data_IF_225208261174
#
_entry.id   IF_225208261174
#
_cell.length_a   1.000
_cell.length_b   1.000
_cell.length_c   1.000
_cell.angle_alpha   90.00
_cell.angle_beta   90.00
_cell.angle_gamma   90.00
#
_symmetry.space_group_name_H-M   'P 1'
#
loop_
_entity.id
_entity.type
_entity.pdbx_description
1 polymer ?
#
# COMPACT_ATOMS: atom_id res chain seq x y z
N UNK A 1 -13.83 18.86 1.12
CA UNK A 1 -13.07 18.74 0.28
C UNK A 1 -13.82 17.86 -1.25
N UNK A 2 -13.38 18.27 -2.04
CA UNK A 2 -13.40 17.94 -3.60
C UNK A 2 -12.04 16.93 -4.19
N UNK A 3 -12.83 16.51 -4.63
CA UNK A 3 -11.59 15.07 -5.62
C UNK A 3 -11.83 15.76 -6.82
N UNK A 4 -11.16 15.28 -7.68
CA UNK A 4 -10.84 15.57 -9.18
C UNK A 4 -9.87 14.51 -9.47
N UNK A 5 -10.33 13.89 -11.03
CA UNK A 5 -9.74 12.50 -11.45
C UNK A 5 -8.18 13.67 -12.12
N UNK A 6 -7.16 12.51 -11.71
CA UNK A 6 -6.14 13.04 -12.91
C UNK A 6 -6.02 13.13 -14.45
N UNK A 7 -7.26 12.66 -14.77
CA UNK A 7 -7.27 12.73 -16.57
C UNK A 7 -8.28 14.20 -16.66
N UNK A 8 -9.22 14.72 -15.59
CA UNK A 8 -10.08 15.69 -15.40
C UNK A 8 -11.39 15.76 -16.74
N UNK A 9 -11.76 14.36 -16.87
CA UNK A 9 -12.90 14.43 -17.39
C UNK A 9 -14.20 13.63 -16.93
N UNK A 10 -13.21 13.34 -15.29
CA UNK A 10 -14.68 12.84 -14.87
C UNK A 10 -15.35 14.20 -13.65
N UNK A 11 -16.16 14.19 -13.15
CA UNK A 11 -16.60 15.34 -12.30
C UNK A 11 -15.86 15.44 -11.09
N UNK A 12 -15.53 16.71 -10.40
CA UNK A 12 -15.16 16.94 -9.31
C UNK A 12 -16.04 15.86 -7.51
N UNK A 13 -15.87 15.67 -7.17
CA UNK A 13 -16.34 14.21 -6.09
C UNK A 13 -16.52 14.58 -5.10
N UNK A 14 -16.94 14.39 -3.86
CA UNK A 14 -16.79 13.94 -2.52
C UNK A 14 -16.36 12.72 -1.90
N UNK A 15 -15.40 12.31 -0.87
CA UNK A 15 -15.07 11.08 -0.45
C UNK A 15 -15.63 10.18 -0.35
N UNK A 16 -16.92 10.57 -0.21
CA UNK A 16 -17.80 9.04 -0.01
C UNK A 16 -17.90 8.54 -1.15
N UNK A 17 -18.11 9.68 -1.99
CA UNK A 17 -18.74 8.81 -3.58
C UNK A 17 -17.41 8.33 -4.61
N UNK A 18 -16.26 8.79 -3.61
CA UNK A 18 -14.96 7.98 -4.51
C UNK A 18 -14.59 6.23 -3.65
N UNK A 19 -15.27 6.61 -2.67
CA UNK A 19 -14.72 5.59 -2.28
C UNK A 19 -14.97 4.59 -2.42
N UNK A 20 -16.09 3.74 -2.70
CA UNK A 20 -16.23 2.38 -3.65
C UNK A 20 -16.08 2.50 -4.91
N UNK A 21 -15.57 3.01 -5.49
CA UNK A 21 -15.30 3.10 -6.61
C UNK A 21 -13.77 2.90 -7.49
N UNK A 22 -12.63 3.56 -6.56
CA UNK A 22 -11.51 3.09 -6.90
C UNK A 22 -11.01 4.41 -7.97
N UNK A 23 -11.15 4.04 -9.25
CA UNK A 23 -10.79 4.62 -10.47
C UNK A 23 -12.26 5.38 -11.05
N UNK A 24 -11.63 6.67 -11.49
CA UNK A 24 -12.16 7.82 -11.77
C UNK A 24 -13.04 7.04 -12.96
N UNK A 25 -14.33 7.88 -13.61
CA UNK A 25 -14.89 6.97 -14.42
C UNK A 25 -14.33 7.13 -16.30
N UNK A 26 -13.36 8.42 -16.19
CA UNK A 26 -12.47 8.91 -17.18
C UNK A 26 -10.69 7.60 -16.96
N UNK A 27 -10.83 6.71 -16.12
CA UNK A 27 -9.96 5.70 -15.89
C UNK A 27 -8.96 6.50 -15.07
N UNK A 28 -8.83 7.70 -14.55
CA UNK A 28 -7.86 8.27 -13.60
C UNK A 28 -8.28 7.79 -12.52
N UNK A 29 -6.44 8.74 -11.61
CA UNK A 29 -6.61 8.69 -10.04
C UNK A 29 -7.30 9.73 -9.62
N UNK A 30 -8.44 9.65 -8.49
CA UNK A 30 -8.65 10.63 -7.46
C UNK A 30 -7.45 11.28 -7.11
N UNK A 31 -7.60 12.69 -6.84
CA UNK A 31 -6.49 13.48 -5.55
C UNK A 31 -8.02 14.73 -5.11
N UNK A 32 -7.47 15.35 -3.98
CA UNK A 32 -8.04 16.35 -3.69
C UNK A 32 -7.48 17.12 -4.93
N UNK A 33 -8.34 18.48 -4.80
CA UNK A 33 -8.78 19.64 -5.92
C UNK A 33 -7.02 20.14 -5.09
N UNK A 34 -7.22 20.58 -3.75
CA UNK A 34 -6.12 21.22 -2.98
C UNK A 34 -5.61 20.27 -1.55
N UNK A 35 -4.40 20.31 -1.58
CA UNK A 35 -3.83 19.66 -0.75
C UNK A 35 -4.24 20.38 0.59
N UNK A 36 -4.67 19.83 2.12
CA UNK A 36 -4.79 20.84 2.87
C UNK A 36 -3.28 20.90 3.75
N UNK A 37 -3.26 22.33 4.19
CA UNK A 37 -2.08 22.60 4.68
C UNK A 37 -2.19 22.64 6.36
N UNK A 38 -0.92 22.38 6.55
CA UNK A 38 -0.44 22.31 8.00
C UNK A 38 0.17 23.66 8.50
N UNK A 39 -0.09 24.47 9.56
CA UNK A 39 0.73 25.57 10.17
C UNK A 39 1.63 24.77 10.84
N UNK A 40 2.65 25.51 11.24
CA UNK A 40 3.77 25.00 11.97
C UNK A 40 2.78 25.35 13.68
N UNK A 41 2.09 25.24 14.00
CA UNK A 41 1.87 25.77 15.63
C UNK A 41 0.17 23.89 15.56
N UNK A 42 -0.13 23.99 14.19
CA UNK A 42 -0.94 23.04 14.33
C UNK A 42 0.05 21.68 14.11
N UNK A 43 1.43 21.51 13.47
CA UNK A 43 2.47 20.64 13.68
C UNK A 43 2.48 20.69 15.26
N UNK A 44 3.02 21.65 15.49
CA UNK A 44 3.42 21.59 17.21
C UNK A 44 2.27 20.97 18.17
N UNK A 45 1.41 21.19 17.66
CA UNK A 45 -0.14 20.60 18.98
C UNK A 45 -0.31 19.22 18.30
N UNK A 46 -0.19 18.52 16.83
CA UNK A 46 -0.03 17.00 16.56
C UNK A 46 1.16 16.19 17.28
N UNK A 47 2.04 16.70 17.08
CA UNK A 47 3.65 16.47 18.02
C UNK A 47 3.31 15.34 19.41
N UNK A 48 2.41 15.66 20.34
CA UNK A 48 1.95 14.53 21.15
C UNK A 48 0.92 13.68 21.15
N UNK A 49 0.48 13.58 19.95
CA UNK A 49 -0.61 12.81 19.82
C UNK A 49 -0.25 11.33 19.68
N UNK A 50 -1.08 10.26 20.21
CA UNK A 50 -1.27 9.68 20.04
C UNK A 50 -1.83 8.99 18.77
N UNK A 51 -1.73 7.86 18.22
CA UNK A 51 -2.03 7.51 16.61
C UNK A 51 -3.21 7.26 16.48
N UNK A 52 -4.60 7.15 17.19
CA UNK A 52 -6.05 7.98 16.85
C UNK A 52 -6.69 9.51 16.68
N UNK A 53 -5.50 9.83 17.95
CA UNK A 53 -6.01 11.27 17.59
C UNK A 53 -5.11 11.78 16.52
N UNK A 54 -4.06 11.57 15.77
CA UNK A 54 -3.14 11.59 14.73
C UNK A 54 -4.15 11.65 13.89
N UNK A 55 -4.35 10.48 13.78
CA UNK A 55 -4.97 9.97 12.57
C UNK A 55 -6.33 10.67 12.19
N UNK A 56 -7.35 10.74 13.29
CA UNK A 56 -8.50 11.94 13.32
C UNK A 56 -8.37 13.41 13.04
N UNK A 57 -6.87 13.95 13.23
CA UNK A 57 -6.76 14.96 12.94
C UNK A 57 -6.21 14.99 11.47
N UNK A 58 -5.70 14.53 11.35
CA UNK A 58 -5.06 14.38 9.59
C UNK A 58 -6.61 13.93 8.31
N UNK A 59 -7.05 12.88 9.08
CA UNK A 59 -7.84 11.92 8.20
C UNK A 59 -9.07 13.51 8.07
N UNK A 60 -9.80 14.02 9.07
CA UNK A 60 -10.70 15.16 9.00
C UNK A 60 -10.47 16.13 7.99
N UNK A 61 -9.30 16.49 7.75
CA UNK A 61 -8.58 16.96 6.43
C UNK A 61 -9.23 16.82 5.13
N UNK A 62 -9.40 15.63 4.92
CA UNK A 62 -9.06 14.35 4.12
C UNK A 62 -10.53 14.25 3.59
N UNK A 63 -11.37 13.69 4.74
CA UNK A 63 -12.90 13.61 4.67
C UNK A 63 -13.66 14.35 5.55
N UNK A 64 -14.05 15.03 4.93
CA UNK A 64 -14.92 16.07 5.51
C UNK A 64 -17.11 16.05 5.05
N UNK A 65 -17.13 15.04 4.44
CA UNK A 65 -18.40 14.70 3.96
C UNK A 65 -18.88 13.28 4.88
N UNK A 66 -18.38 13.38 6.08
CA UNK A 66 -18.26 12.22 7.16
C UNK A 66 -18.57 12.98 8.24
N UNK A 67 -19.70 13.25 9.34
CA UNK A 67 -19.69 13.64 10.02
C UNK A 67 -18.59 13.34 11.50
N UNK A 68 -17.85 14.69 12.15
CA UNK A 68 -16.66 13.93 12.70
C UNK A 68 -16.51 13.41 14.18
N UNK A 69 -18.09 12.90 14.77
CA UNK A 69 -18.24 12.16 15.91
C UNK A 69 -18.23 10.11 15.07
N UNK A 70 -18.81 10.22 13.79
CA UNK A 70 -18.50 9.18 13.26
C UNK A 70 -17.07 8.81 12.54
N UNK A 71 -16.68 9.60 12.08
CA UNK A 71 -15.10 9.33 11.55
C UNK A 71 -14.57 9.15 12.80
N UNK A 72 -14.87 9.89 14.05
CA UNK A 72 -13.78 9.50 15.29
C UNK A 72 -13.92 7.90 15.52
N UNK A 73 -15.58 7.80 15.51
CA UNK A 73 -15.83 6.73 16.07
C UNK A 73 -14.69 5.60 15.15
N UNK A 74 -14.91 5.51 13.44
CA UNK A 74 -14.00 4.48 12.47
C UNK A 74 -12.94 4.30 12.75
N UNK A 75 -11.97 5.87 13.05
CA UNK A 75 -10.66 6.05 13.42
C UNK A 75 -10.51 4.80 14.62
N UNK A 76 -11.36 5.45 15.72
CA UNK A 76 -11.10 4.34 16.88
C UNK A 76 -11.10 2.98 17.18
N UNK A 77 -12.37 2.77 15.64
CA UNK A 77 -12.13 1.21 15.62
C UNK A 77 -10.62 0.41 15.13
N UNK A 78 -10.54 1.18 14.48
CA UNK A 78 -9.85 0.47 13.47
C UNK A 78 -8.14 0.51 13.93
N UNK A 79 -7.61 1.84 14.68
CA UNK A 79 -6.33 1.71 14.80
C UNK A 79 -5.76 1.83 16.92
N UNK A 80 -6.12 0.19 17.02
CA UNK A 80 -6.42 -0.12 18.08
C UNK A 80 -4.83 -1.19 18.64
N UNK A 81 -4.77 -1.07 19.83
CA UNK A 81 -3.46 -2.31 19.87
C UNK A 81 -3.15 -3.66 20.16
N UNK A 82 -4.92 -4.03 19.93
CA UNK A 82 -5.16 -5.60 19.92
C UNK A 82 -5.81 -5.55 18.64
N UNK A 83 -5.36 -5.28 17.29
CA UNK A 83 -5.74 -5.14 15.99
C UNK A 83 -4.37 -5.10 15.21
N UNK A 84 -3.40 -4.10 15.84
CA UNK A 84 -2.07 -3.94 15.78
C UNK A 84 -1.10 -4.81 16.88
N UNK A 85 -1.17 -5.93 17.29
CA UNK A 85 -0.64 -6.18 18.68
C UNK A 85 0.93 -7.07 18.01
N UNK A 86 1.25 -6.95 17.03
CA UNK A 86 2.52 -7.81 17.19
C UNK A 86 3.81 -6.92 17.01
N UNK A 87 4.04 -5.94 17.81
CA UNK A 87 5.36 -5.33 18.17
C UNK A 87 6.23 -6.11 18.37
N UNK A 88 7.21 -5.42 17.78
CA UNK A 88 8.57 -6.00 18.54
C UNK A 88 8.49 -6.18 20.15
N UNK A 89 9.80 -6.74 20.49
CA UNK A 89 9.71 -6.74 21.89
C UNK A 89 10.67 -5.54 22.28
N UNK A 90 10.08 -4.53 23.43
CA UNK A 90 10.40 -3.72 23.75
C UNK A 90 10.11 -2.22 23.23
N UNK A 91 8.75 -2.23 22.02
CA UNK A 91 7.92 -1.68 21.60
C UNK A 91 6.94 -1.45 22.46
N UNK A 92 6.17 -0.45 21.82
CA UNK A 92 4.61 -0.33 22.66
C UNK A 92 3.45 -0.70 21.53
N UNK A 93 2.84 -1.42 21.44
CA UNK A 93 1.88 -1.97 20.64
C UNK A 93 0.38 -0.81 20.45
N UNK A 94 0.28 0.32 21.61
CA UNK A 94 -0.61 1.77 21.27
C UNK A 94 0.35 2.65 20.75
N UNK A 95 1.06 2.72 20.43
CA UNK A 95 1.57 3.43 19.39
C UNK A 95 1.53 3.56 17.75
N UNK A 96 0.85 1.95 17.50
CA UNK A 96 0.55 1.59 16.39
C UNK A 96 2.07 1.31 15.11
N UNK A 97 2.09 2.18 15.16
CA UNK A 97 3.54 2.42 13.83
C UNK A 97 4.67 2.80 14.75
N UNK A 98 5.21 1.81 15.62
CA UNK A 98 6.68 2.41 16.75
C UNK A 98 7.94 2.47 15.77
N UNK A 99 8.51 3.19 16.07
CA UNK A 99 9.86 3.39 15.35
C UNK A 99 11.14 2.69 16.13
N UNK A 100 11.84 1.70 15.75
CA UNK A 100 13.05 0.68 16.19
C UNK A 100 14.28 1.65 15.36
N UNK A 101 15.06 2.17 16.93
CA UNK A 101 16.27 3.10 16.40
C UNK A 101 17.76 1.63 16.07
N UNK A 102 18.05 1.45 14.97
CA UNK A 102 19.23 0.63 14.41
C UNK A 102 20.29 1.39 15.13
N UNK A 103 20.83 2.38 14.82
CA UNK A 103 21.76 2.79 14.97
C UNK A 103 21.49 4.81 15.12
N UNK A 104 22.38 5.61 15.13
CA UNK A 104 22.34 7.39 15.84
C UNK A 104 21.90 7.38 14.05
N UNK A 105 20.82 8.41 13.85
CA UNK A 105 20.12 8.76 12.99
C UNK A 105 19.50 7.99 11.74
N UNK A 106 19.34 6.85 11.98
CA UNK A 106 18.68 5.07 11.04
C UNK A 106 17.76 4.86 12.02
N UNK A 107 16.25 4.79 11.31
CA UNK A 107 15.36 4.24 12.26
C UNK A 107 14.57 3.17 11.39
N UNK A 108 13.64 2.01 11.50
CA UNK A 108 12.81 1.64 11.25
C UNK A 108 11.31 2.49 11.34
N UNK A 109 10.39 2.44 10.69
CA UNK A 109 9.52 2.48 11.20
C UNK A 109 8.55 1.26 10.92
N UNK A 110 7.79 0.84 12.38
CA UNK A 110 7.20 -0.74 12.09
C UNK A 110 5.74 -0.26 10.96
N UNK A 111 5.48 -1.17 9.88
CA UNK A 111 4.16 -0.81 9.50
C UNK A 111 3.47 -2.13 9.72
N UNK A 112 3.85 -2.93 9.72
CA UNK A 112 3.56 -4.42 9.56
C UNK A 112 3.29 -5.39 10.90
N UNK A 113 2.43 -4.64 12.32
CA UNK A 113 2.14 -5.10 13.49
C UNK A 113 0.91 -5.41 13.28
N UNK A 114 0.06 -5.32 12.45
CA UNK A 114 -1.45 -5.64 12.07
C UNK A 114 -1.56 -6.93 11.80
N UNK A 115 -2.99 -7.53 11.62
CA UNK A 115 -3.19 -8.82 11.53
C UNK A 115 -2.14 -10.02 10.70
N UNK A 116 -2.04 -9.32 9.31
CA UNK A 116 -1.42 -10.02 8.58
C UNK A 116 -0.08 -9.95 7.91
N UNK A 117 0.31 -8.95 9.13
CA UNK A 117 1.65 -8.80 9.61
C UNK A 117 2.38 -7.91 8.00
N UNK A 118 1.66 -7.53 7.73
CA UNK A 118 2.16 -6.88 6.10
C UNK A 118 1.61 -4.85 6.28
N UNK A 119 2.24 -3.50 5.55
CA UNK A 119 1.79 -2.58 5.95
C UNK A 119 0.11 -2.24 4.84
N UNK A 120 -0.09 -2.86 4.41
CA UNK A 120 -1.33 -2.88 3.82
C UNK A 120 -2.45 -2.79 4.81
N UNK A 121 -2.43 -3.36 6.21
CA UNK A 121 -2.97 -3.62 6.90
C UNK A 121 -3.64 -2.12 7.58
N UNK A 122 -2.53 -1.56 7.74
CA UNK A 122 -2.80 0.44 8.13
C UNK A 122 -3.63 1.03 7.39
N UNK A 123 -4.02 0.54 6.07
CA UNK A 123 -4.68 1.60 4.85
C UNK A 123 -5.96 0.43 4.55
N UNK A 124 -5.65 -1.04 5.07
CA UNK A 124 -7.15 -1.85 4.82
C UNK A 124 -7.99 -2.09 5.74
N UNK A 125 -7.46 -1.74 7.19
CA UNK A 125 -8.25 -1.86 8.33
C UNK A 125 -9.38 -0.58 7.99
N UNK A 126 -9.03 0.33 7.97
CA UNK A 126 -9.81 1.72 7.34
C UNK A 126 -10.16 1.69 6.85
N UNK A 127 -10.02 0.97 5.24
CA UNK A 127 -10.83 0.99 4.49
C UNK A 127 -12.10 0.19 4.89
N UNK A 128 -11.99 -0.94 5.61
CA UNK A 128 -12.88 -1.88 5.62
C UNK A 128 -14.16 -1.08 6.49
N UNK A 129 -13.64 -0.80 7.20
CA UNK A 129 -14.81 0.02 7.99
C UNK A 129 -15.41 1.44 7.88
N UNK A 130 -14.53 2.22 6.79
CA UNK A 130 -15.35 3.36 5.93
C UNK A 130 -16.39 2.32 4.77
N UNK A 131 -16.16 0.98 3.92
CA UNK A 131 -16.90 0.12 3.62
C UNK A 131 -18.00 -0.11 4.24
N UNK A 132 -17.92 -0.28 5.20
CA UNK A 132 -19.25 -0.59 6.27
C UNK A 132 -20.39 0.29 6.65
N UNK A 133 -19.33 1.59 6.82
CA UNK A 133 -20.02 2.36 7.37
C UNK A 133 -20.79 3.16 6.07
N UNK A 134 -20.04 3.47 4.58
CA UNK A 134 -20.92 4.09 3.83
C UNK A 134 -21.93 3.24 3.54
N UNK A 135 -21.75 1.79 3.34
CA UNK A 135 -22.65 1.12 2.12
C UNK A 135 -24.01 0.99 2.96
N UNK A 136 -23.44 1.14 4.52
CA UNK A 136 -24.81 1.36 5.83
C UNK A 136 -26.03 2.53 5.14
N UNK A 137 -24.80 3.52 5.64
CA UNK A 137 -25.95 5.26 5.36
C UNK A 137 -26.24 4.87 3.53
N UNK A 138 -25.88 4.21 2.60
CA UNK A 138 -27.00 4.10 1.14
C UNK A 138 -27.51 2.60 1.54
N UNK A 139 -27.35 1.85 2.09
CA UNK A 139 -28.53 1.00 2.17
C UNK A 139 -27.72 -0.18 0.97
N UNK A 140 -26.38 0.31 0.68
CA UNK A 140 -26.24 -0.69 -0.27
C UNK A 140 -25.07 -1.48 0.18
N UNK A 141 -24.97 -2.65 -0.79
CA UNK A 141 -24.13 -3.85 -0.53
C UNK A 141 -23.01 -3.48 -2.00
N UNK A 142 -21.68 -4.49 -1.56
CA UNK A 142 -20.85 -4.70 -2.32
C UNK A 142 -19.83 -5.79 -2.79
N UNK A 143 -19.60 -6.52 -3.94
CA UNK A 143 -18.98 -7.71 -4.02
C UNK A 143 -17.84 -7.73 -4.73
N UNK A 144 -16.57 -7.55 -3.72
CA UNK A 144 -14.87 -7.23 -3.88
C UNK A 144 -14.79 -8.60 -4.67
N UNK A 145 -14.33 -7.82 -5.71
CA UNK A 145 -13.61 -9.12 -6.81
C UNK A 145 -12.04 -8.99 -6.96
N UNK A 146 -10.77 -9.90 -6.49
CA UNK A 146 -9.27 -8.96 -6.30
C UNK A 146 -8.95 -10.65 -6.89
N UNK A 147 -7.57 -10.34 -7.62
CA UNK A 147 -6.34 -11.19 -7.59
C UNK A 147 -5.37 -10.67 -6.53
N UNK A 148 -4.61 -11.79 -6.18
CA UNK A 148 -3.78 -11.34 -5.09
C UNK A 148 -2.35 -12.58 -5.51
N UNK A 149 -1.28 -12.15 -5.11
CA UNK A 149 -0.56 -13.21 -5.01
C UNK A 149 0.09 -13.42 -3.22
N UNK A 150 -0.31 -12.77 -2.65
CA UNK A 150 -0.50 -13.34 -0.94
C UNK A 150 -0.36 -12.10 0.02
N UNK A 151 -0.50 -10.55 -0.16
CA UNK A 151 -0.39 -9.69 0.53
C UNK A 151 -1.64 -8.95 0.69
N UNK A 152 -1.80 -8.73 -0.77
CA UNK A 152 -2.90 -7.87 -0.96
C UNK A 152 -4.05 -8.54 -0.62
N UNK A 153 -4.26 -9.54 -0.71
CA UNK A 153 -5.58 -10.36 -0.56
C UNK A 153 -5.54 -10.87 1.10
N UNK A 154 -4.50 -11.14 1.62
CA UNK A 154 -4.77 -11.19 2.95
C UNK A 154 -5.37 -10.10 3.86
N UNK A 155 -4.82 -8.90 3.51
CA UNK A 155 -5.12 -7.82 3.98
C UNK A 155 -6.55 -7.27 3.97
N UNK A 156 -7.08 -7.43 2.41
CA UNK A 156 -8.24 -7.18 2.20
C UNK A 156 -9.62 -8.20 2.81
N UNK A 157 -9.08 -9.56 3.21
CA UNK A 157 -10.24 -10.45 3.69
C UNK A 157 -9.79 -10.27 5.15
N UNK A 158 -9.28 -9.86 5.63
CA UNK A 158 -9.29 -9.44 7.49
C UNK A 158 -9.28 -8.28 7.46
N UNK A 159 -9.25 -7.20 6.68
CA UNK A 159 -10.50 -6.14 6.94
C UNK A 159 -11.81 -6.15 6.68
N UNK A 160 -12.59 -6.54 5.76
CA UNK A 160 -13.54 -7.20 5.38
C UNK A 160 -14.30 -8.78 6.09
N UNK A 161 -13.33 -9.13 6.30
CA UNK A 161 -13.80 -10.06 7.41
C UNK A 161 -15.33 -9.83 8.13
N UNK A 162 -16.52 -10.25 8.19
CA UNK A 162 -17.68 -9.83 9.06
C UNK A 162 -18.37 -8.85 9.12
N UNK A 163 -17.69 -8.41 7.63
CA UNK A 163 -18.41 -6.61 7.71
C UNK A 163 -19.98 -6.57 7.36
N UNK A 164 -21.18 -5.93 7.57
CA UNK A 164 -21.98 -5.95 6.73
C UNK A 164 -21.76 -5.38 5.63
N UNK A 165 -22.68 -6.14 4.03
CA UNK A 165 -22.83 -5.27 3.17
C UNK A 165 -21.55 -5.72 2.11
N UNK A 166 -20.68 -6.29 2.73
CA UNK A 166 -19.57 -6.69 1.97
C UNK A 166 -19.21 -8.28 2.02
N UNK A 167 -19.31 -8.31 0.39
CA UNK A 167 -18.49 -9.55 0.61
C UNK A 167 -17.24 -9.82 -0.22
N UNK A 168 -16.35 -11.12 -0.27
CA UNK A 168 -15.10 -10.70 -0.70
C UNK A 168 -14.92 -12.24 -1.77
N UNK A 169 -14.55 -11.90 -3.07
CA UNK A 169 -14.37 -13.12 -3.65
C UNK A 169 -12.52 -12.57 -4.13
N UNK A 170 -11.64 -13.83 -3.67
CA UNK A 170 -10.29 -13.42 -3.93
C UNK A 170 -9.79 -14.36 -4.99
N UNK A 171 -8.93 -13.99 -5.62
CA UNK A 171 -8.44 -15.12 -6.52
C UNK A 171 -7.26 -14.93 -6.39
N UNK A 172 -6.30 -16.58 -6.22
CA UNK A 172 -5.00 -16.50 -6.44
C UNK A 172 -4.34 -17.74 -6.73
N UNK A 173 -3.22 -17.55 -7.43
CA UNK A 173 -2.74 -18.99 -8.11
C UNK A 173 -2.96 -19.83 -7.22
N UNK A 174 -3.27 -21.21 -8.00
CA UNK A 174 -3.42 -22.39 -6.61
C UNK A 174 -1.61 -23.03 -6.60
N UNK A 175 -1.46 -23.12 -5.71
CA UNK A 175 -0.23 -23.44 -4.96
C UNK A 175 0.74 -22.64 -5.69
N UNK A 176 0.94 -21.78 -5.67
CA UNK A 176 2.34 -20.37 -6.35
C UNK A 176 2.05 -19.48 -4.70
N UNK A 177 1.62 -19.20 -3.66
CA UNK A 177 1.74 -18.33 -2.25
C UNK A 177 2.98 -19.41 -2.00
N UNK A 178 3.07 -18.47 -1.20
CA UNK A 178 4.01 -19.35 0.57
C UNK A 178 3.08 -19.74 1.38
N UNK A 179 3.65 -20.75 2.29
CA UNK A 179 2.80 -21.57 2.47
C UNK A 179 2.06 -20.56 4.24
N UNK A 180 2.55 -19.68 4.17
CA UNK A 180 2.17 -18.97 5.14
C UNK A 180 1.27 -18.17 4.76
N UNK A 181 1.32 -17.20 3.66
CA UNK A 181 0.35 -16.12 3.20
C UNK A 181 -0.98 -17.59 2.88
N UNK A 182 -0.80 -18.53 2.42
CA UNK A 182 -1.91 -19.51 1.50
C UNK A 182 -2.45 -20.07 2.98
N UNK A 183 -2.08 -20.38 4.17
CA UNK A 183 -2.76 -20.79 5.67
C UNK A 183 -3.59 -19.50 6.20
N UNK A 184 -2.94 -18.16 5.63
CA UNK A 184 -3.53 -16.84 6.44
C UNK A 184 -4.57 -16.35 5.58
N UNK A 185 -4.86 -16.64 4.49
CA UNK A 185 -5.89 -16.88 3.54
C UNK A 185 -7.22 -17.45 4.31
N UNK A 186 -6.77 -18.59 3.69
CA UNK A 186 -7.49 -19.68 3.53
C UNK A 186 -8.11 -20.09 5.07
N UNK A 187 -7.57 -20.23 5.73
CA UNK A 187 -7.67 -20.58 7.45
C UNK A 187 -9.19 -19.78 7.53
N UNK A 188 -9.57 -18.49 6.87
CA UNK A 188 -10.90 -17.84 7.39
C UNK A 188 -12.13 -18.50 6.99
N UNK A 189 -12.86 -18.33 8.58
CA UNK A 189 -14.37 -19.39 7.89
C UNK A 189 -15.33 -18.29 7.97
N UNK A 190 -15.21 -16.95 7.44
CA UNK A 190 -16.02 -16.24 7.56
C UNK A 190 -16.90 -16.03 6.48
N UNK A 191 -18.44 -16.07 6.29
CA UNK A 191 -19.58 -16.50 5.63
C UNK A 191 -19.21 -15.80 4.35
N UNK A 192 -18.20 -14.53 4.32
CA UNK A 192 -18.36 -13.45 4.10
C UNK A 192 -17.33 -13.24 2.81
N UNK A 193 -16.30 -14.35 3.19
CA UNK A 193 -14.85 -14.42 2.40
C UNK A 193 -14.43 -16.00 1.52
N UNK A 194 -14.71 -15.72 0.51
CA UNK A 194 -14.61 -16.69 -0.80
C UNK A 194 -13.43 -16.86 -1.30
N UNK A 195 -12.61 -17.84 -0.50
CA UNK A 195 -10.78 -17.87 -1.54
C UNK A 195 -11.07 -18.72 -3.26
N UNK A 196 -10.31 -18.34 -4.03
CA UNK A 196 -10.64 -19.46 -5.17
C UNK A 196 -9.16 -19.30 -5.77
N UNK A 197 -8.91 -20.72 -5.49
CA UNK A 197 -7.44 -21.26 -5.98
C UNK A 197 -7.56 -21.64 -7.61
N UNK A 198 -7.18 -20.63 -8.44
CA UNK A 198 -7.37 -20.56 -9.67
C UNK A 198 -6.23 -21.53 -10.32
N UNK A 199 -6.68 -22.31 -10.82
CA UNK A 199 -4.93 -23.58 -11.40
C UNK A 199 -4.60 -22.68 -12.72
N UNK A 200 -3.15 -22.01 -12.46
CA UNK A 200 -2.91 -21.15 -13.37
C UNK A 200 -1.52 -20.22 -12.66
N UNK A 201 -1.42 -18.59 -13.32
CA UNK A 201 -0.45 -18.14 -12.68
C UNK A 201 -1.29 -17.04 -12.13
N UNK A 202 -0.43 -15.93 -11.36
CA UNK A 202 -1.43 -14.74 -10.98
C UNK A 202 -1.29 -13.80 -12.10
N UNK A 203 -1.11 -13.26 -13.13
CA UNK A 203 -1.52 -13.36 -14.69
C UNK A 203 -2.86 -13.43 -14.37
N UNK A 204 -3.38 -14.88 -14.96
CA UNK A 204 -4.37 -15.68 -15.29
C UNK A 204 -5.81 -15.06 -14.31
N UNK A 205 -5.52 -14.96 -13.05
CA UNK A 205 -5.86 -14.25 -12.10
C UNK A 205 -6.51 -12.91 -12.17
N UNK A 206 -5.26 -12.09 -12.33
CA UNK A 206 -5.66 -10.93 -12.83
C UNK A 206 -6.07 -10.85 -14.58
N UNK A 207 -6.04 -11.62 -15.21
CA UNK A 207 -7.36 -11.48 -16.52
C UNK A 207 -8.26 -11.32 -16.28
N UNK A 208 -8.79 -12.66 -15.77
CA UNK A 208 -9.95 -12.77 -14.93
C UNK A 208 -10.86 -11.59 -14.30
N UNK A 209 -10.32 -10.99 -13.31
CA UNK A 209 -10.90 -9.66 -12.97
C UNK A 209 -10.87 -8.92 -13.45
N UNK A 210 -10.03 -8.67 -14.76
CA UNK A 210 -9.92 -7.35 -15.79
C UNK A 210 -11.11 -7.73 -16.38
N UNK A 211 -11.12 -9.08 -16.80
CA UNK A 211 -12.78 -9.57 -17.45
C UNK A 211 -13.90 -9.67 -17.42
N UNK A 212 -13.95 -9.62 -15.93
CA UNK A 212 -15.18 -9.54 -15.31
C UNK A 212 -15.75 -8.00 -15.05
N UNK A 213 -14.46 -7.18 -14.77
CA UNK A 213 -14.99 -5.46 -14.65
C UNK A 213 -14.93 -5.03 -15.56
N UNK A 214 -14.73 -6.07 -16.55
CA UNK A 214 -15.08 -4.94 -18.29
C UNK A 214 -15.97 -5.43 -18.70
N UNK A 215 -16.98 -6.56 -18.22
CA UNK A 215 -18.34 -6.45 -18.18
C UNK A 215 -19.07 -5.53 -17.32
N UNK A 216 -19.17 -4.69 -17.83
CA UNK A 216 -20.09 -3.23 -17.18
C UNK A 216 -21.34 -4.18 -16.88
N UNK A 217 -21.86 -4.52 -17.77
CA UNK A 217 -23.58 -4.86 -17.43
C UNK A 217 -23.47 -6.14 -15.92
N UNK A 218 -22.77 -6.78 -15.99
CA UNK A 218 -22.29 -7.98 -14.96
C UNK A 218 -21.34 -7.40 -13.85
N UNK A 219 -20.80 -6.63 -13.72
CA UNK A 219 -20.46 -5.51 -13.06
C UNK A 219 -21.59 -4.14 -12.17
N UNK A 220 -22.20 -3.91 -12.77
CA UNK A 220 -23.43 -3.63 -11.94
C UNK A 220 -24.70 -4.10 -11.55
N UNK A 221 -24.76 -5.02 -12.36
CA UNK A 221 -26.03 -6.17 -11.85
C UNK A 221 -25.29 -7.05 -10.28
N UNK A 222 -24.28 -7.19 -10.16
CA UNK A 222 -23.98 -8.11 -9.29
C UNK A 222 -22.93 -7.06 -8.52
N UNK A 223 -22.80 -5.67 -8.66
CA UNK A 223 -22.43 -4.84 -7.54
C UNK A 223 -21.41 -5.35 -7.13
N UNK A 224 -20.28 -5.48 -8.08
CA UNK A 224 -18.86 -5.94 -8.36
C UNK A 224 -17.96 -4.71 -7.37
N UNK A 225 -17.38 -4.74 -6.75
CA UNK A 225 -16.72 -3.92 -6.23
C UNK A 225 -14.95 -4.12 -6.17
N UNK A 226 -13.66 -3.23 -5.94
CA UNK A 226 -12.55 -3.73 -5.73
C UNK A 226 -11.71 -2.67 -4.30
N UNK A 227 -10.68 -3.14 -4.10
CA UNK A 227 -10.07 -2.35 -3.15
C UNK A 227 -8.21 -2.31 -3.56
N UNK A 228 -8.09 -2.29 -4.82
CA UNK A 228 -7.14 -2.57 -5.45
C UNK A 228 -6.34 -0.52 -4.45
N UNK A 229 -4.81 -0.56 -4.97
CA UNK A 229 -3.96 -0.01 -4.56
C UNK A 229 -3.95 1.72 -4.81
N UNK A 230 -4.79 1.34 -5.84
CA UNK A 230 -5.04 3.03 -6.37
C UNK A 230 -6.18 3.64 -5.94
N UNK A 231 -7.34 3.32 -4.95
CA UNK A 231 -8.21 3.71 -3.86
C UNK A 231 -7.51 4.54 -3.08
N UNK A 232 -8.24 5.86 -3.13
CA UNK A 232 -7.79 7.22 -2.62
C UNK A 232 -7.83 6.85 -1.03
N UNK A 233 -8.64 6.32 -0.23
CA UNK A 233 -8.97 6.20 0.76
C UNK A 233 -7.37 5.40 1.87
N UNK A 234 -6.84 4.14 0.15
CA UNK A 234 -5.61 3.61 1.46
C UNK A 234 -4.43 4.42 0.72
N UNK A 235 -4.53 5.56 0.08
CA UNK A 235 -3.80 6.70 0.39
C UNK A 235 -3.37 7.40 1.45
N UNK A 236 -4.60 7.85 1.45
CA UNK A 236 -5.13 9.05 3.05
C UNK A 236 -4.36 8.52 3.76
N UNK A 237 -5.17 6.85 4.29
CA UNK A 237 -4.42 6.15 5.39
C UNK A 237 -3.37 6.05 5.44
N UNK A 238 -2.34 5.84 5.00
CA UNK A 238 -1.18 5.98 4.36
C UNK A 238 -0.32 7.09 5.07
N UNK A 239 -0.67 8.15 4.99
CA UNK A 239 -0.42 9.58 4.95
C UNK A 239 -0.09 9.80 6.42
N UNK A 240 -1.01 9.25 7.55
CA UNK A 240 -1.00 8.97 8.79
C UNK A 240 0.69 9.49 9.11
N UNK A 241 1.16 7.71 8.91
CA UNK A 241 2.48 7.00 9.75
C UNK A 241 3.44 8.11 9.15
N UNK A 242 3.86 8.68 8.21
CA UNK A 242 4.63 9.84 7.96
C UNK A 242 4.58 11.02 8.90
N UNK A 243 3.40 11.11 9.44
CA UNK A 243 3.19 12.11 10.61
C UNK A 243 4.46 11.60 11.59
N UNK A 244 3.43 10.87 12.01
CA UNK A 244 3.94 9.82 13.03
C UNK A 244 5.32 9.32 13.33
N UNK A 245 6.27 9.12 12.04
CA UNK A 245 7.49 8.63 12.24
C UNK A 245 8.61 10.01 12.44
N UNK A 246 7.85 10.97 11.58
CA UNK A 246 8.11 12.39 11.73
C UNK A 246 8.80 12.53 13.26
N UNK A 247 7.69 13.31 13.75
CA UNK A 247 7.57 13.47 15.35
C UNK A 247 7.97 12.34 16.25
N UNK A 248 8.17 11.10 15.66
CA UNK A 248 9.18 10.46 16.83
C UNK A 248 10.53 10.99 16.44
N UNK A 249 11.40 10.95 15.91
CA UNK A 249 12.39 11.18 15.55
C UNK A 249 13.22 12.67 15.51
N UNK A 250 12.01 13.81 15.99
CA UNK A 250 12.72 15.26 15.55
C UNK A 250 12.28 15.70 17.03
N UNK A 251 12.64 16.90 17.06
CA UNK A 251 11.93 17.55 18.82
C UNK A 251 11.45 18.88 18.29
N UNK A 252 11.32 19.52 17.12
CA UNK A 252 10.71 20.64 16.24
C UNK A 252 10.58 20.37 14.94
N UNK A 253 9.71 21.35 14.23
CA UNK A 253 9.48 21.23 13.21
C UNK A 253 10.23 22.46 12.18
N UNK A 254 11.54 22.55 12.75
CA UNK A 254 12.66 23.19 12.11
C UNK A 254 13.74 22.12 11.25
N UNK A 255 13.59 20.89 12.29
CA UNK A 255 14.18 19.47 11.35
C UNK A 255 13.42 19.05 10.69
N UNK A 256 14.26 18.33 9.71
CA UNK A 256 14.13 17.49 8.39
C UNK A 256 14.71 15.66 8.68
N UNK A 257 13.40 15.12 8.04
CA UNK A 257 13.75 13.67 8.02
C UNK A 257 13.83 13.35 6.47
N UNK A 258 14.44 12.03 5.98
CA UNK A 258 14.10 11.46 5.30
C UNK A 258 13.04 9.88 5.37
N UNK A 259 12.67 9.31 4.06
CA UNK A 259 12.17 8.40 4.21
C UNK A 259 12.57 7.38 2.90
N UNK A 260 12.57 6.18 3.20
CA UNK A 260 13.05 4.66 2.45
C UNK A 260 11.96 4.13 2.28
N UNK A 261 11.42 4.07 1.49
CA UNK A 261 10.11 3.67 1.14
C UNK A 261 10.22 2.05 0.24
N UNK A 262 10.27 0.96 0.32
CA UNK A 262 9.84 -0.26 -0.43
C UNK A 262 8.89 0.18 -1.51
N UNK A 263 9.19 0.10 -2.59
CA UNK A 263 8.19 0.54 -3.89
C UNK A 263 8.13 -0.26 -4.84
N UNK A 264 6.83 -0.69 -4.99
CA UNK A 264 6.50 -1.13 -6.33
C UNK A 264 5.16 -0.44 -6.94
N UNK A 265 3.83 -0.54 -6.92
CA UNK A 265 2.71 0.50 -7.48
C UNK A 265 2.83 1.99 -6.73
N UNK A 266 3.66 2.64 -6.32
CA UNK A 266 4.10 3.65 -5.52
C UNK A 266 3.04 3.87 -4.74
N UNK A 267 2.03 3.66 -4.05
CA UNK A 267 0.77 3.75 -3.01
C UNK A 267 1.81 4.41 -1.55
N UNK A 268 2.15 3.75 -1.13
CA UNK A 268 3.13 4.21 0.28
C UNK A 268 4.17 5.05 -0.61
N UNK A 269 5.04 5.51 -1.16
CA UNK A 269 5.95 6.79 -1.28
C UNK A 269 5.03 7.98 -1.82
N UNK A 270 3.67 7.82 -2.32
CA UNK A 270 2.83 8.77 -2.67
C UNK A 270 2.29 9.09 -1.79
N UNK A 271 1.95 8.34 -0.49
CA UNK A 271 1.25 8.63 0.49
C UNK A 271 2.49 10.12 1.13
N UNK A 272 3.44 9.62 1.69
CA UNK A 272 4.65 10.44 1.53
C UNK A 272 4.88 11.67 1.04
N UNK A 273 4.91 11.32 -0.36
CA UNK A 273 4.81 13.21 -0.90
C UNK A 273 3.29 13.91 -0.67
N UNK A 274 2.33 13.23 -0.25
CA UNK A 274 1.46 13.94 0.35
C UNK A 274 1.57 14.45 1.41
N UNK A 275 1.85 14.12 2.24
CA UNK A 275 2.45 14.20 3.48
C UNK A 275 3.30 15.48 3.21
N UNK A 276 4.62 15.60 2.37
CA UNK A 276 5.74 16.58 2.58
C UNK A 276 3.87 17.66 1.37
N UNK A 277 3.15 17.57 0.66
CA UNK A 277 2.85 18.75 0.15
C UNK A 277 1.67 18.99 0.99
N UNK A 278 1.26 18.14 2.14
CA UNK A 278 0.26 18.90 3.53
C UNK A 278 1.66 19.82 4.08
N UNK A 279 2.60 20.32 4.13
CA UNK A 279 3.73 20.70 4.83
C UNK A 279 4.75 20.11 6.39
N UNK A 280 4.52 18.67 5.85
CA UNK A 280 5.57 18.09 6.82
C UNK A 280 6.96 17.97 6.23
N UNK A 281 8.21 18.33 6.82
CA UNK A 281 9.33 18.81 6.77
C UNK A 281 10.17 17.81 5.97
N UNK A 282 9.98 16.87 4.71
CA UNK A 282 10.70 15.82 4.73
C UNK A 282 11.37 16.26 3.37
N UNK A 283 12.81 15.91 3.85
CA UNK A 283 14.11 16.31 3.10
C UNK A 283 14.28 15.42 1.45
N UNK A 284 14.32 13.74 2.02
CA UNK A 284 14.13 13.13 0.75
C UNK A 284 13.25 11.90 1.24
N UNK A 285 12.81 11.48 -0.20
CA UNK A 285 11.46 10.49 -0.12
C UNK A 285 12.39 9.30 -1.15
N UNK A 286 12.79 8.35 -0.25
CA UNK A 286 13.99 7.49 -1.00
C UNK A 286 13.23 6.44 -1.57
N UNK A 287 13.32 6.49 -2.87
CA UNK A 287 12.49 4.78 -4.01
C UNK A 287 12.84 4.16 -3.86
N UNK A 288 12.79 2.85 -3.28
CA UNK A 288 13.60 1.85 -3.13
C UNK A 288 12.89 0.89 -4.00
N UNK A 289 13.35 0.11 -4.96
CA UNK A 289 12.57 -0.67 -6.13
C UNK A 289 13.95 -1.94 -5.81
N UNK A 290 12.71 -3.40 -6.62
CA UNK A 290 13.81 -4.57 -6.70
C UNK A 290 14.34 -4.92 -8.03
N UNK A 291 14.31 -6.04 -8.45
CA UNK A 291 14.78 -6.15 -9.94
C UNK A 291 14.32 -5.25 -10.66
N UNK A 292 12.95 -5.35 -10.56
CA UNK A 292 11.62 -4.28 -11.16
C UNK A 292 11.92 -3.13 -11.15
N UNK A 293 12.83 -2.25 -11.49
CA UNK A 293 13.51 -1.21 -11.52
C UNK A 293 12.83 0.17 -12.54
N UNK A 294 11.91 0.15 -12.69
CA UNK A 294 11.14 1.12 -13.57
C UNK A 294 11.13 2.40 -13.11
N UNK A 295 10.38 2.64 -11.65
CA UNK A 295 10.77 3.65 -11.06
C UNK A 295 12.04 4.23 -10.82
N UNK A 296 13.33 3.41 -10.34
CA UNK A 296 14.25 3.68 -10.39
C UNK A 296 15.08 4.22 -11.82
N UNK A 297 14.67 3.65 -12.99
CA UNK A 297 15.06 4.49 -14.44
C UNK A 297 14.56 5.44 -14.04
N UNK A 298 13.14 5.70 -14.13
CA UNK A 298 12.53 6.95 -14.07
C UNK A 298 13.10 8.07 -13.31
N UNK A 299 13.38 7.64 -11.75
CA UNK A 299 14.28 9.08 -11.05
C UNK A 299 15.60 9.66 -11.06
N UNK A 300 16.51 8.56 -11.82
CA UNK A 300 17.42 8.55 -12.67
C UNK A 300 17.68 9.10 -14.00
N UNK A 301 16.82 9.21 -14.90
CA UNK A 301 16.63 9.20 -15.91
C UNK A 301 15.24 10.43 -16.73
N UNK A 302 14.58 10.26 -16.30
CA UNK A 302 13.26 10.87 -16.78
C UNK A 302 12.43 10.35 -17.48
N UNK A 303 12.82 8.95 -17.66
CA UNK A 303 11.98 8.19 -18.88
C UNK A 303 11.17 6.68 -17.60
N UNK A 304 9.94 6.87 -18.44
CA UNK A 304 9.00 6.46 -17.67
C UNK A 304 8.63 5.21 -18.74
N UNK A 305 8.92 3.83 -18.76
CA UNK A 305 9.24 2.60 -19.38
C UNK A 305 8.19 1.47 -18.55
N UNK A 306 7.09 1.43 -18.72
CA UNK A 306 6.84 0.16 -17.79
C UNK A 306 7.10 -1.30 -19.43
N UNK A 307 7.58 -2.20 -18.39
CA UNK A 307 7.99 -3.91 -18.92
C UNK A 307 6.72 -4.17 -18.94
N UNK A 308 5.94 -5.08 -20.12
CA UNK A 308 4.97 -5.91 -19.95
C UNK A 308 4.89 -7.20 -18.94
N UNK A 309 4.11 -8.11 -18.68
CA UNK A 309 4.10 -8.81 -17.69
C UNK A 309 5.50 -10.09 -17.94
N UNK A 310 5.69 -10.39 -19.18
CA UNK A 310 6.62 -11.65 -19.63
C UNK A 310 7.89 -10.65 -19.21
N UNK A 311 8.16 -9.52 -18.77
CA UNK A 311 9.45 -9.26 -19.10
C UNK A 311 9.90 -8.78 -17.16
N UNK A 312 8.44 -8.67 -16.31
CA UNK A 312 8.34 -8.77 -14.66
C UNK A 312 9.11 -9.59 -13.89
N UNK A 313 10.22 -9.26 -13.67
CA UNK A 313 11.07 -10.51 -12.94
C UNK A 313 10.25 -10.99 -11.80
N UNK A 314 10.29 -12.13 -11.13
CA UNK A 314 9.79 -12.91 -10.05
C UNK A 314 10.91 -13.01 -9.01
N UNK A 315 11.11 -12.32 -8.11
CA UNK A 315 11.83 -12.21 -7.32
C UNK A 315 11.29 -12.19 -5.68
N UNK A 316 12.17 -12.38 -4.72
CA UNK A 316 12.35 -12.83 -3.17
C UNK A 316 11.47 -11.58 -2.40
N UNK A 317 11.69 -10.19 -3.19
CA UNK A 317 10.93 -9.23 -2.72
C UNK A 317 9.13 -9.49 -3.54
N UNK A 318 8.33 -9.78 -3.52
CA UNK A 318 7.24 -10.39 -4.35
C UNK A 318 6.34 -8.99 -4.68
N UNK A 319 6.15 -8.77 -3.37
CA UNK A 319 5.20 -7.44 -3.17
C UNK A 319 5.43 -6.18 -4.26
N UNK A 320 6.49 -6.18 -4.45
CA UNK A 320 7.57 -5.16 -5.13
C UNK A 320 7.60 -5.53 -6.74
N UNK A 321 6.84 -6.72 -7.54
CA UNK A 321 6.94 -7.64 -8.73
C UNK A 321 5.96 -7.10 -9.20
N UNK A 322 6.34 -5.16 -9.76
CA UNK A 322 5.73 -4.24 -10.51
C UNK A 322 6.27 -3.58 -11.50
N UNK A 323 5.76 -3.78 -12.48
CA UNK A 323 6.48 -2.77 -13.85
C UNK A 323 5.15 -1.59 -14.25
N UNK A 324 4.20 -1.96 -13.69
CA UNK A 324 3.49 -0.28 -14.17
C UNK A 324 3.02 0.01 -12.71
N UNK A 325 3.61 1.38 -12.09
CA UNK A 325 3.28 1.83 -10.63
C UNK A 325 1.98 2.78 -10.93
N UNK A 326 0.78 2.01 -10.76
CA UNK A 326 -0.59 2.98 -10.89
C UNK A 326 -0.65 3.94 -9.80
N UNK A 327 0.12 3.77 -8.50
CA UNK A 327 0.22 5.18 -8.23
C UNK A 327 0.97 6.47 -8.66
N UNK A 328 1.79 5.87 -9.70
CA UNK A 328 2.36 6.59 -10.27
C UNK A 328 2.12 8.58 -10.80
N UNK A 329 1.09 7.73 -11.30
CA UNK A 329 0.32 8.87 -12.15
C UNK A 329 -0.15 10.12 -11.32
N UNK A 330 -0.52 9.99 -10.07
CA UNK A 330 -0.58 10.97 -8.90
C UNK A 330 0.21 11.55 -9.29
N UNK A 331 1.52 10.96 -8.74
CA UNK A 331 2.72 11.93 -9.01
C UNK A 331 3.24 13.12 -9.48
N UNK A 332 3.53 11.87 -10.94
CA UNK A 332 3.17 12.97 -12.51
C UNK A 332 2.14 13.76 -12.48
N UNK A 333 0.71 13.83 -11.80
CA UNK A 333 -0.13 15.07 -12.07
C UNK A 333 0.43 16.23 -11.46
N UNK A 334 0.91 16.33 -10.26
CA UNK A 334 1.58 16.99 -9.37
C UNK A 334 2.57 17.82 -10.30
N UNK A 335 3.29 17.07 -10.69
CA UNK A 335 4.91 17.23 -11.47
C UNK A 335 4.31 18.09 -12.24
N UNK A 336 3.68 17.39 -13.74
CA UNK A 336 3.49 18.77 -14.39
C UNK A 336 2.61 19.69 -14.52
N UNK A 337 2.14 20.39 -12.86
CA UNK A 337 1.19 21.38 -12.13
C UNK A 337 -0.48 21.16 -12.63
N UNK A 338 -0.51 20.30 -12.66
CA UNK A 338 -2.21 19.13 -12.74
C UNK A 338 -2.87 19.46 -14.06
N UNK A 339 -1.97 19.44 -14.92
CA UNK A 339 -2.51 19.57 -16.15
C UNK A 339 -2.92 18.50 -16.98
N UNK A 340 -4.44 17.88 -16.81
CA UNK A 340 -4.76 17.13 -17.14
C UNK A 340 -4.57 16.01 -18.22
N UNK A 341 -4.70 17.32 -19.39
CA UNK A 341 -4.17 17.00 -20.60
C UNK A 341 -3.01 16.48 -21.18
N UNK A 342 -2.01 16.30 -20.21
CA UNK A 342 -0.58 16.29 -20.08
C UNK A 342 -0.70 15.36 -19.97
N UNK A 343 -1.16 14.84 -18.83
CA UNK A 343 -1.44 13.33 -18.31
C UNK A 343 -2.32 12.36 -18.64
N UNK A 344 -3.36 12.58 -19.61
CA UNK A 344 -4.00 11.82 -20.82
C UNK A 344 -2.87 11.34 -21.96
N UNK A 345 -2.38 12.70 -22.14
CA UNK A 345 -1.09 12.59 -23.40
C UNK A 345 -0.15 10.96 -22.92
N UNK A 346 0.31 11.50 -21.83
CA UNK A 346 1.38 10.95 -21.36
C UNK A 346 0.91 9.62 -21.30
N UNK A 347 0.11 8.96 -20.41
CA UNK A 347 -0.53 7.30 -20.41
C UNK A 347 -1.40 7.26 -21.14
N UNK A 348 -1.95 7.96 -22.30
CA UNK A 348 -2.15 7.34 -23.76
C UNK A 348 -0.98 6.62 -24.65
N UNK A 349 0.67 7.03 -23.66
CA UNK A 349 1.37 6.35 -25.03
C UNK A 349 1.87 4.66 -23.87
N UNK A 350 1.54 5.02 -22.44
CA UNK A 350 1.91 3.85 -21.19
C UNK A 350 0.72 2.58 -22.13
N UNK A 351 -0.70 3.39 -22.02
CA UNK A 351 -1.33 2.27 -22.43
C UNK A 351 -1.35 1.13 -23.95
N UNK A 352 -0.89 1.90 -24.29
CA UNK A 352 -0.74 1.73 -25.80
C UNK A 352 0.61 0.56 -25.75
N UNK A 353 1.42 0.55 -24.52
CA UNK A 353 2.45 -0.31 -24.23
C UNK A 353 3.59 0.35 -24.35
N UNK A 354 3.85 1.68 -24.94
CA UNK A 354 4.71 2.62 -24.75
C UNK A 354 5.50 3.39 -23.84
N UNK A 355 6.22 4.27 -23.36
CA UNK A 355 6.99 5.16 -22.28
C UNK A 355 6.58 6.64 -22.74
N UNK A 356 6.91 7.13 -22.27
CA UNK A 356 7.53 8.78 -22.16
C UNK A 356 8.32 8.85 -21.49
N UNK A 357 8.90 10.63 -21.58
CA UNK A 357 10.43 10.80 -21.40
C UNK A 357 9.91 12.32 -20.81
N UNK A 358 10.26 12.61 -19.44
CA UNK A 358 9.68 13.93 -19.39
C UNK A 358 10.89 15.07 -18.84
N UNK A 359 12.06 14.63 -19.94
CA UNK A 359 13.29 15.68 -20.53
C UNK A 359 12.58 16.47 -21.53
N UNK A 360 11.33 16.10 -22.30
CA UNK A 360 10.82 17.01 -23.33
C UNK A 360 9.90 18.17 -22.08
N UNK A 361 10.00 19.12 -22.64
CA UNK A 361 9.30 20.38 -22.07
C UNK A 361 10.18 20.56 -20.24
N UNK A 362 11.29 19.57 -19.85
CA UNK A 362 11.69 20.72 -18.55
C UNK A 362 11.03 20.29 -17.82
N UNK A 363 10.33 18.83 -17.58
CA UNK A 363 9.57 18.50 -16.45
C UNK A 363 10.51 17.92 -15.64
N UNK A 364 11.55 16.84 -15.93
CA UNK A 364 11.88 16.07 -15.12
C UNK A 364 13.26 17.15 -14.42
N UNK A 365 13.57 18.32 -14.67
CA UNK A 365 14.02 19.31 -13.92
C UNK A 365 13.66 19.41 -13.04
N UNK A 366 12.59 19.09 -12.81
CA UNK A 366 11.63 19.62 -11.60
C UNK A 366 11.32 18.40 -10.19
N UNK A 367 11.55 17.22 -10.45
CA UNK A 367 11.50 16.28 -9.82
C UNK A 367 12.43 16.33 -8.49
N UNK A 368 13.55 17.31 -8.47
CA UNK A 368 14.29 17.41 -7.65
C UNK A 368 13.58 18.25 -6.25
N UNK A 369 12.83 19.23 -6.96
CA UNK A 369 12.08 20.17 -6.31
C UNK A 369 11.17 19.35 -4.85
N UNK A 370 10.70 18.27 -5.60
CA UNK A 370 9.86 17.42 -4.33
C UNK A 370 10.69 15.96 -3.90
N UNK A 371 12.15 16.42 -4.19
CA UNK A 371 13.07 15.75 -2.65
C UNK A 371 13.03 14.00 -3.01
N UNK A 372 12.73 13.62 -4.32
CA UNK A 372 12.72 11.97 -4.93
C UNK A 372 14.09 12.25 -5.17
N UNK A 373 14.71 10.75 -4.21
CA UNK A 373 15.59 9.75 -4.66
C UNK A 373 15.56 8.22 -4.90
N UNK A 374 16.89 7.80 -5.72
CA UNK A 374 15.81 6.13 -5.73
C UNK A 374 17.11 5.42 -5.67
N UNK A 375 17.06 4.07 -5.90
CA UNK A 375 18.02 3.15 -6.18
C UNK A 375 17.13 1.70 -5.89
N UNK A 376 17.85 0.64 -6.67
CA UNK A 376 17.63 -0.51 -6.66
C UNK A 376 18.22 -1.54 -5.82
N UNK A 377 17.75 -2.78 -5.68
CA UNK A 377 18.54 -3.72 -4.64
C UNK A 377 18.16 -5.64 -5.26
N UNK A 378 18.78 -6.37 -5.45
CA UNK A 378 18.64 -7.58 -6.29
C UNK A 378 18.75 -8.80 -4.83
N UNK A 379 18.20 -9.43 -5.30
CA UNK A 379 18.24 -11.35 -4.49
C UNK A 379 19.63 -11.08 -3.70
N UNK A 380 20.91 -10.93 -4.11
CA UNK A 380 22.13 -10.95 -3.48
C UNK A 380 22.14 -9.57 -2.41
N UNK A 381 21.81 -8.72 -2.56
CA UNK A 381 21.78 -7.37 -1.73
C UNK A 381 20.79 -7.52 -0.59
N UNK A 382 19.60 -8.40 -0.87
CA UNK A 382 18.58 -8.67 -0.06
C UNK A 382 19.38 -9.32 0.86
N UNK A 383 19.62 -10.30 0.50
CA UNK A 383 20.49 -11.56 1.47
C UNK A 383 21.26 -11.01 2.42
N UNK A 384 22.45 -10.12 1.64
CA UNK A 384 23.49 -9.87 2.67
C UNK A 384 22.82 -8.31 3.46
N UNK A 385 21.80 -7.85 3.24
CA UNK A 385 21.65 -6.63 4.14
C UNK A 385 20.44 -7.64 5.07
N UNK A 386 19.60 -8.35 4.90
CA UNK A 386 18.73 -9.47 5.98
C UNK A 386 20.42 -9.90 6.90
N UNK A 387 21.39 -10.28 6.54
CA UNK A 387 22.04 -10.85 7.27
C UNK A 387 23.27 -9.51 7.95
N UNK A 388 23.81 -8.84 7.02
CA UNK A 388 24.47 -7.37 8.00
C UNK A 388 23.60 -6.72 8.98
N UNK A 389 21.83 -6.91 9.13
CA UNK A 389 21.04 -6.04 10.02
C UNK A 389 21.30 -6.91 10.78
N UNK A 390 21.05 -8.26 10.72
CA UNK A 390 20.96 -9.20 12.30
C UNK A 390 22.15 -9.26 12.89
N UNK A 391 23.62 -9.46 12.35
CA UNK A 391 24.31 -9.60 12.80
C UNK A 391 25.12 -8.62 13.68
N UNK A 392 24.52 -6.93 13.23
CA UNK A 392 24.96 -5.52 13.73
C UNK A 392 24.08 -5.14 14.68
N UNK A 393 22.54 -5.42 14.44
CA UNK A 393 21.76 -4.65 15.25
C UNK A 393 20.51 -5.64 15.93
N UNK A 394 21.17 -7.20 15.93
CA UNK A 394 20.12 -8.18 16.38
C UNK A 394 18.89 -7.74 15.88
N UNK A 395 18.64 -7.53 14.50
CA UNK A 395 17.39 -7.42 14.24
C UNK A 395 17.25 -8.21 13.18
N UNK A 396 16.06 -9.08 12.90
CA UNK A 396 15.78 -10.02 11.47
C UNK A 396 14.50 -8.55 10.98
N UNK A 397 15.09 -8.23 9.78
CA UNK A 397 14.44 -7.35 8.57
C UNK A 397 13.79 -8.50 7.64
N UNK A 398 12.27 -8.35 7.29
CA UNK A 398 11.73 -8.99 5.74
C UNK A 398 12.53 -8.42 4.52
N UNK A 399 12.59 -9.16 3.22
CA UNK A 399 12.92 -8.85 2.01
C UNK A 399 12.92 -8.18 1.38
N UNK A 400 11.58 -7.04 1.66
CA UNK A 400 11.00 -5.84 1.24
C UNK A 400 11.56 -4.47 2.35
N UNK A 401 11.55 -4.91 3.04
CA UNK A 401 12.70 -3.88 4.15
C UNK A 401 14.26 -4.22 3.94
N UNK A 402 14.31 -5.05 3.78
CA UNK A 402 16.41 -5.19 3.18
C UNK A 402 15.99 -4.36 1.83
N UNK A 403 15.17 -4.38 0.51
CA UNK A 403 15.65 -3.45 -0.49
C UNK A 403 15.73 -2.15 0.04
N UNK A 404 14.42 -1.52 1.26
CA UNK A 404 14.54 -0.26 2.00
C UNK A 404 15.59 0.26 2.48
N UNK A 405 16.41 -0.77 2.84
CA UNK A 405 17.69 -0.22 4.08
C UNK A 405 18.57 -0.15 2.85
N UNK A 406 18.93 -1.13 2.28
CA UNK A 406 19.88 -0.81 1.40
C UNK A 406 20.00 0.64 0.69
N UNK A 407 18.84 0.73 0.14
CA UNK A 407 18.79 1.99 -1.04
C UNK A 407 19.14 3.18 0.17
N UNK A 408 18.74 2.65 1.34
CA UNK A 408 18.47 3.50 2.50
C UNK A 408 19.60 4.15 2.87
N UNK A 409 20.87 3.16 3.05
CA UNK A 409 22.08 3.64 3.80
C UNK A 409 22.82 4.46 2.12
N UNK A 410 22.49 4.07 0.59
CA UNK A 410 23.17 4.89 -0.06
C UNK A 410 22.83 6.58 -0.45
N UNK A 411 22.09 6.69 0.07
CA UNK A 411 21.04 8.44 0.61
C UNK A 411 20.85 8.81 1.98
N UNK A 412 21.86 8.23 2.96
CA UNK A 412 21.88 8.97 4.02
C UNK A 412 22.55 10.24 4.14
N UNK A 413 22.35 11.24 4.94
CA UNK A 413 23.30 12.30 5.15
C UNK A 413 23.05 13.11 6.74
N UNK A 414 24.20 13.58 6.90
CA UNK A 414 24.44 13.49 8.65
C UNK A 414 23.57 14.58 8.93
N UNK A 415 23.06 14.58 9.99
CA UNK A 415 22.20 15.02 10.86
C UNK A 415 20.81 15.08 10.35
N UNK A 416 20.34 14.51 9.30
CA UNK A 416 19.28 13.94 8.90
C UNK A 416 18.44 12.72 9.01
N UNK A 417 17.69 12.76 9.95
CA UNK A 417 17.28 11.17 10.51
C UNK A 417 16.93 10.11 9.10
N UNK A 418 17.31 9.22 8.88
CA UNK A 418 16.55 8.52 8.16
C UNK A 418 15.55 7.43 8.14
N UNK A 419 14.41 7.13 8.06
CA UNK A 419 13.32 6.06 8.46
C UNK A 419 13.16 5.25 7.07
N UNK A 420 13.34 4.14 7.14
CA UNK A 420 12.75 3.28 6.60
C UNK A 420 11.73 2.16 6.71
N UNK A 421 10.95 2.58 6.29
CA UNK A 421 9.23 1.80 6.13
C UNK A 421 9.40 0.34 6.21
N UNK A 422 9.42 -0.20 7.37
CA UNK A 422 9.08 -1.59 7.66
C UNK A 422 7.95 -2.17 7.23
N UNK A 423 7.71 -2.70 5.83
CA UNK A 423 6.55 -3.19 4.78
C UNK A 423 5.98 -4.42 5.28
N UNK A 424 7.06 -5.15 5.70
CA UNK A 424 6.40 -6.54 6.40
C UNK A 424 7.36 -7.29 7.34
N UNK A 425 6.26 -8.54 8.31
CA UNK A 425 7.87 -9.55 9.21
C UNK A 425 7.87 -10.28 8.39
N UNK A 426 9.07 -10.61 8.64
CA UNK A 426 10.36 -11.55 8.43
C UNK A 426 9.60 -12.71 8.18
N UNK A 427 8.57 -13.74 8.88
CA UNK A 427 7.43 -14.70 9.26
C UNK A 427 6.84 -15.22 7.61
N UNK A 428 6.72 -13.73 7.11
CA UNK A 428 6.03 -14.42 6.29
C UNK A 428 6.73 -14.90 5.19
N UNK A 429 7.82 -14.48 5.15
CA UNK A 429 9.37 -15.05 3.97
C UNK A 429 10.01 -15.78 4.55
N UNK A 430 9.70 -16.70 5.25
CA UNK A 430 10.50 -18.10 5.76
C UNK A 430 11.60 -18.22 5.06
N UNK A 431 11.59 -18.49 3.92
CA UNK A 431 12.33 -19.69 2.94
C UNK A 431 13.51 -18.73 2.86
N UNK A 432 13.26 -17.21 2.60
CA UNK A 432 14.78 -16.37 1.95
C UNK A 432 15.44 -15.81 3.21
N UNK A 433 14.77 -15.75 4.53
CA UNK A 433 15.19 -15.48 5.67
C UNK A 433 15.78 -16.66 5.80
N UNK A 434 15.47 -18.01 5.90
CA UNK A 434 16.37 -19.04 5.66
C UNK A 434 17.81 -19.28 5.76
N UNK A 435 17.19 -18.84 3.86
CA UNK A 435 18.36 -18.85 2.71
C UNK A 435 19.75 -17.57 3.76
N UNK A 436 19.60 -16.54 4.27
CA UNK A 436 20.17 -15.56 4.60
C UNK A 436 20.97 -15.49 5.90
N UNK A 437 20.02 -16.46 6.72
CA UNK A 437 20.44 -16.49 8.19
C UNK A 437 21.08 -17.87 9.07
N UNK A 438 20.40 -18.75 7.66
CA UNK A 438 20.51 -20.17 7.99
C UNK A 438 19.67 -20.44 9.26
N UNK A 439 18.59 -19.88 9.66
CA UNK A 439 17.56 -20.03 11.34
C UNK A 439 16.35 -19.35 10.14
N UNK A 440 15.35 -20.24 10.88
CA UNK A 440 13.93 -19.51 10.87
C UNK A 440 13.42 -18.37 11.59
N UNK A 441 12.73 -17.38 10.76
CA UNK A 441 12.48 -16.02 11.41
C UNK A 441 11.07 -16.57 12.79
N UNK A 442 11.57 -15.61 13.17
CA UNK A 442 10.45 -15.22 14.61
C UNK A 442 8.77 -15.47 13.81
N UNK A 443 8.21 -15.95 14.86
CA UNK A 443 6.64 -15.88 14.28
C UNK A 443 5.68 -15.69 15.37
N UNK A 444 4.92 -14.80 15.47
CA UNK A 444 4.34 -14.49 16.45
C UNK A 444 3.28 -15.69 17.32
N UNK A 445 3.16 -16.37 18.25
CA UNK A 445 2.66 -16.82 19.00
C UNK A 445 1.17 -17.28 18.68
N UNK A 446 0.54 -16.67 18.67
CA UNK A 446 -1.07 -16.46 17.46
C UNK A 446 -0.88 -16.76 16.40
N UNK A 447 -0.06 -17.12 15.71
CA UNK A 447 0.25 -17.46 14.37
C UNK A 447 1.06 -19.30 14.25
N UNK A 448 1.50 -19.38 15.40
CA UNK A 448 1.79 -21.20 15.50
C UNK A 448 1.00 -21.81 15.26
N UNK A 449 1.35 -22.47 14.32
CA UNK A 449 0.15 -23.75 13.96
C UNK A 449 -0.68 -23.15 12.87
N UNK A 450 -0.46 -21.99 12.09
CA UNK A 450 -1.31 -21.63 11.09
C UNK A 450 -1.88 -22.71 9.83
N UNK A 451 -0.93 -23.08 9.40
CA UNK A 451 -0.45 -24.10 8.02
C UNK A 451 -1.40 -25.20 8.78
N UNK A 452 -1.63 -25.89 10.18
CA UNK A 452 -2.46 -26.95 10.63
C UNK A 452 -4.16 -26.41 10.73
N UNK A 453 -4.43 -25.58 10.62
CA UNK A 453 -5.50 -25.10 10.62
C UNK A 453 -6.71 -25.56 9.46
N UNK A 454 -8.00 -25.80 9.52
CA UNK A 454 -8.92 -26.29 8.43
C UNK A 454 -8.70 -25.10 7.11
N UNK A 455 -8.86 -25.71 5.89
CA UNK A 455 -8.50 -24.44 4.93
C UNK A 455 -9.93 -24.72 4.31
N UNK A 456 -10.24 -23.32 4.00
CA UNK A 456 -11.54 -23.11 3.50
C UNK A 456 -11.24 -22.35 1.41
N UNK A 457 -11.38 -22.81 0.54
CA UNK A 457 -11.24 -22.35 -0.86
C UNK A 457 -11.92 -23.70 -1.79
N UNK A 458 -11.86 -23.19 -3.05
CA UNK A 458 -12.14 -23.47 -4.29
C UNK A 458 -11.40 -23.65 -5.31
N UNK A 459 -11.07 -24.84 -5.90
CA UNK A 459 -9.87 -24.99 -7.16
C UNK A 459 -10.88 -24.98 -8.56
N UNK A 460 -11.04 -23.68 -9.32
CA UNK A 460 -11.43 -23.35 -10.31
C UNK A 460 -10.38 -23.66 -11.59
N UNK A 461 -10.66 -23.58 -12.71
CA UNK A 461 -10.04 -23.84 -13.87
C UNK A 461 -9.87 -21.62 -14.36
N UNK A 462 -8.63 -21.90 -14.94
CA UNK A 462 -8.96 -20.45 -15.43
C UNK A 462 -10.10 -19.83 -16.18
N UNK A 463 -10.98 -19.50 -16.19
CA UNK A 463 -12.17 -19.13 -16.71
C UNK A 463 -13.44 -18.47 -16.08
N UNK A 464 -13.51 -17.21 -16.75
CA UNK A 464 -14.00 -16.15 -16.46
C UNK A 464 -15.74 -16.54 -16.22
N UNK A 465 -15.87 -17.07 -17.53
CA UNK A 465 -17.49 -17.71 -17.37
C UNK A 465 -17.85 -18.21 -15.99
N UNK A 466 -16.94 -18.97 -15.63
CA UNK A 466 -16.90 -19.92 -14.13
C UNK A 466 -16.93 -19.32 -13.21
N UNK A 467 -16.24 -18.34 -13.12
CA UNK A 467 -15.71 -17.13 -11.88
C UNK A 467 -16.98 -16.38 -11.90
N UNK A 468 -17.86 -16.10 -13.15
CA UNK A 468 -18.99 -14.82 -12.52
C UNK A 468 -20.19 -15.95 -12.29
N UNK A 469 -19.76 -17.23 -12.59
CA UNK A 469 -21.32 -18.24 -12.16
C UNK A 469 -21.20 -18.07 -10.40
N UNK A 470 -20.03 -18.51 -10.49
CA UNK A 470 -19.68 -19.03 -9.04
C UNK A 470 -19.88 -17.31 -7.68
N UNK A 471 -19.48 -16.69 -8.22
CA UNK A 471 -19.70 -14.92 -7.96
C UNK A 471 -21.51 -15.21 -7.27
N UNK A 472 -22.13 -15.09 -8.73
CA UNK A 472 -23.71 -15.18 -8.72
C UNK A 472 -24.78 -16.23 -7.57
N UNK A 473 -23.80 -17.51 -7.13
CA UNK A 473 -24.44 -18.20 -6.34
C UNK A 473 -23.98 -17.73 -4.94
N UNK A 474 -23.13 -17.09 -4.61
CA UNK A 474 -22.88 -16.47 -3.29
C UNK A 474 -23.16 -15.50 -2.69
N UNK A 475 -24.14 -14.27 -3.82
CA UNK A 475 -23.84 -13.27 -3.46
C UNK A 475 -25.34 -12.70 -2.97
#
# INVERSE_FOLDING_TARGET
>A
MKYVSTRGQSPAQSFTEILLGGLAPDGGLYLPEQYPQFSQDELNAMRGMNYRDLAFAILSRLIDDIPADDLRAIVDKTYRADVYAYARPGQNAEDITPTYKLEDGLYLLSLSNGPTLAFKDMAMQLLGNLFEYVLAQKGETTNILGATSGDTGSAAEYAMRGKRGVKVFMLSPHQKMSRFQTAQMFSLQDDNIFNIAVKGVFDDCQDIVKAVSNDHAFKAKNKIGAVNSINWARVAAQVVYYFKGYFAVTADNAQQVSFAVPSGNFGNVCAGHIARMMGLPIAKLVVATNENDVLDEFFKTGVYRPRGSANTYHTSSPSMDISKASNFERFVFDLVGRDADKVRELWGKVDAGGSFDLNEGGWFAKVADYGFVSGSSNHANRMQTIKATHERYQVTIDTHTADGLKVALEHREAGIPMLVLETALPAKFEDAIVEALGQKPERPQSLEGLEALPQRFEVMEADAAAIKQFIVEHI
#
